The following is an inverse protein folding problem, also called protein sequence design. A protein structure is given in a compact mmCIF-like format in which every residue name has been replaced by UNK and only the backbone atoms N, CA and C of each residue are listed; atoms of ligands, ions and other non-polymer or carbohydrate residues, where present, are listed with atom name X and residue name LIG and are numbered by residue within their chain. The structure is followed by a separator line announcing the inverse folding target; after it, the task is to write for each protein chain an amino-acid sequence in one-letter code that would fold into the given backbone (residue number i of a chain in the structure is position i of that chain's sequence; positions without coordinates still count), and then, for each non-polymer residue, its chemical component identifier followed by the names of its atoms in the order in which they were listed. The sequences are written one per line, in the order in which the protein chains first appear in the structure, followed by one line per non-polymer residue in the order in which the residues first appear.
data_IF_724601716403
#
_entry.id   IF_724601716403
#
_cell.length_a   1.000
_cell.length_b   1.000
_cell.length_c   1.000
_cell.angle_alpha   90.00
_cell.angle_beta   90.00
_cell.angle_gamma   90.00
#
_symmetry.space_group_name_H-M   'P 1'
#
loop_
_entity.id
_entity.type
_entity.pdbx_description
1 polymer ?
#
# COMPACT_ATOMS: atom_id res chain seq x y z
N UNK A 1 -32.73 12.05 -16.35
CA UNK A 1 -31.45 12.36 -17.26
C UNK A 1 -30.57 12.14 -16.07
N UNK A 2 -29.49 11.34 -16.75
CA UNK A 2 -28.00 11.06 -15.77
C UNK A 2 -27.49 12.60 -15.48
N UNK A 3 -26.26 12.24 -14.89
CA UNK A 3 -25.38 13.20 -14.33
C UNK A 3 -24.93 13.68 -15.16
N UNK A 4 -23.96 12.47 -15.82
CA UNK A 4 -23.11 12.76 -17.56
C UNK A 4 -23.34 13.57 -18.11
N UNK A 5 -24.55 13.02 -18.40
CA UNK A 5 -25.44 13.75 -19.52
C UNK A 5 -26.16 15.48 -19.36
N UNK A 6 -26.08 15.75 -18.32
CA UNK A 6 -26.28 16.98 -17.33
C UNK A 6 -24.75 17.51 -18.20
N UNK A 7 -23.86 17.40 -17.25
CA UNK A 7 -22.67 17.82 -17.03
C UNK A 7 -22.69 18.52 -19.13
N UNK A 8 -22.72 17.29 -19.69
CA UNK A 8 -22.26 17.77 -21.38
C UNK A 8 -23.20 18.71 -22.05
N UNK A 9 -23.83 19.02 -21.59
CA UNK A 9 -24.35 20.12 -22.02
C UNK A 9 -23.78 21.54 -22.34
N UNK A 10 -23.89 22.25 -22.90
CA UNK A 10 -23.01 23.48 -24.00
C UNK A 10 -23.54 24.48 -22.88
N UNK A 11 -24.60 24.68 -22.18
CA UNK A 11 -25.17 25.59 -21.17
C UNK A 11 -24.98 25.10 -19.67
N UNK A 12 -24.16 24.22 -19.57
CA UNK A 12 -23.91 23.25 -18.48
C UNK A 12 -23.59 24.27 -17.12
N UNK A 13 -24.62 24.21 -16.06
CA UNK A 13 -24.11 24.91 -14.87
C UNK A 13 -24.11 24.66 -14.02
N UNK A 14 -23.68 24.74 -12.56
CA UNK A 14 -23.27 23.75 -11.03
C UNK A 14 -22.99 25.15 -10.63
N UNK A 15 -23.80 24.99 -9.33
CA UNK A 15 -23.75 26.03 -8.15
C UNK A 15 -23.22 25.23 -6.80
N UNK A 16 -22.32 25.90 -5.82
CA UNK A 16 -21.70 25.34 -4.60
C UNK A 16 -21.79 26.90 -3.82
N UNK A 17 -21.95 26.44 -2.43
CA UNK A 17 -21.98 27.58 -1.62
C UNK A 17 -20.54 28.33 -1.41
N UNK A 18 -20.97 29.97 -0.80
CA UNK A 18 -19.57 30.68 -1.16
C UNK A 18 -18.84 31.29 0.74
N UNK A 19 -17.64 32.07 0.37
CA UNK A 19 -17.28 32.24 1.54
C UNK A 19 -16.18 31.23 1.50
N UNK A 20 -15.40 30.49 2.78
CA UNK A 20 -14.67 29.49 2.92
C UNK A 20 -15.03 28.58 2.08
N UNK A 21 -13.82 27.94 1.30
CA UNK A 21 -13.97 26.61 0.95
C UNK A 21 -12.99 25.62 1.45
N UNK A 22 -13.40 24.71 1.16
CA UNK A 22 -13.01 22.76 1.84
C UNK A 22 -12.43 22.12 0.35
N UNK A 23 -11.51 21.40 0.98
CA UNK A 23 -11.40 20.18 -0.18
C UNK A 23 -12.80 19.62 -0.85
N UNK A 24 -13.56 19.77 -0.41
CA UNK A 24 -14.72 19.13 -1.12
C UNK A 24 -15.29 19.91 -2.06
N UNK A 25 -15.62 21.20 -1.76
CA UNK A 25 -15.88 21.92 -3.15
C UNK A 25 -15.23 22.11 -4.27
N UNK A 26 -13.93 22.37 -3.89
CA UNK A 26 -12.86 22.43 -4.82
C UNK A 26 -12.86 21.08 -5.92
N UNK A 27 -12.46 20.13 -4.91
CA UNK A 27 -12.39 18.99 -5.56
C UNK A 27 -13.81 18.47 -6.79
N UNK A 28 -15.07 18.61 -5.87
CA UNK A 28 -16.07 18.46 -7.00
C UNK A 28 -16.38 19.33 -8.11
N UNK A 29 -15.74 20.60 -8.24
CA UNK A 29 -15.63 21.37 -8.79
C UNK A 29 -14.39 21.20 -9.75
N UNK A 30 -13.44 20.65 -9.64
CA UNK A 30 -12.44 20.12 -10.32
C UNK A 30 -12.99 19.00 -11.56
N UNK A 31 -13.30 18.23 -10.84
CA UNK A 31 -14.06 16.77 -11.28
C UNK A 31 -15.28 17.39 -12.15
N UNK A 32 -16.30 18.21 -12.24
CA UNK A 32 -16.95 18.69 -12.85
C UNK A 32 -16.18 19.41 -14.38
N UNK A 33 -15.37 20.45 -14.13
CA UNK A 33 -14.50 21.11 -15.32
C UNK A 33 -13.65 19.83 -16.13
N UNK A 34 -13.25 18.45 -15.74
CA UNK A 34 -12.35 17.35 -15.98
C UNK A 34 -13.33 17.39 -17.31
N UNK A 35 -14.90 17.25 -16.80
CA UNK A 35 -15.55 16.26 -17.81
C UNK A 35 -16.27 17.28 -18.57
N UNK A 36 -16.60 18.16 -18.22
CA UNK A 36 -17.01 19.58 -19.30
C UNK A 36 -16.04 21.08 -18.73
N UNK A 37 -14.86 21.58 -19.56
CA UNK A 37 -13.87 22.40 -19.36
C UNK A 37 -14.84 23.59 -19.41
N UNK A 38 -16.14 23.92 -20.19
CA UNK A 38 -16.98 24.89 -19.99
C UNK A 38 -18.39 25.39 -19.43
N UNK A 39 -17.94 24.13 -18.27
CA UNK A 39 -19.35 24.26 -17.23
C UNK A 39 -18.98 25.80 -16.60
N UNK A 40 -20.34 26.25 -15.99
CA UNK A 40 -19.92 27.57 -15.38
C UNK A 40 -20.44 27.05 -14.01
N UNK A 41 -19.41 27.59 -13.24
CA UNK A 41 -19.23 27.33 -12.02
C UNK A 41 -20.13 28.58 -11.06
N UNK A 42 -20.89 28.56 -9.97
CA UNK A 42 -21.13 29.95 -9.64
C UNK A 42 -21.35 29.24 -8.24
N UNK A 43 -20.57 30.26 -7.07
CA UNK A 43 -20.92 30.18 -5.68
C UNK A 43 -21.45 31.37 -5.13
N UNK A 44 -22.69 30.72 -3.54
CA UNK A 44 -23.42 31.78 -3.37
C UNK A 44 -23.48 31.11 -2.03
N UNK A 45 -24.62 32.12 -1.46
CA UNK A 45 -24.73 32.04 0.08
C UNK A 45 -26.14 31.37 0.05
N UNK A 46 -26.63 31.07 -1.23
CA UNK A 46 -28.20 30.43 -0.82
C UNK A 46 -28.54 29.98 -2.69
N UNK A 47 -29.07 28.66 -3.05
CA UNK A 47 -29.68 28.54 -4.20
C UNK A 47 -30.67 29.54 -4.51
N UNK A 48 -30.34 29.91 -6.02
CA UNK A 48 -31.08 30.91 -6.57
C UNK A 48 -32.59 29.49 -6.71
N UNK A 49 -34.02 30.16 -6.52
CA UNK A 49 -35.08 29.97 -6.92
C UNK A 49 -35.11 29.21 -8.20
N UNK A 50 -35.93 28.34 -8.80
CA UNK A 50 -35.79 27.47 -9.84
C UNK A 50 -34.54 26.97 -10.32
N UNK A 51 -33.42 27.14 -9.88
CA UNK A 51 -31.84 26.80 -10.21
C UNK A 51 -32.06 25.35 -11.15
N UNK A 52 -31.70 25.39 -12.37
CA UNK A 52 -31.88 24.34 -14.22
C UNK A 52 -30.30 24.34 -13.32
N UNK A 53 -29.85 23.45 -12.89
CA UNK A 53 -28.58 23.04 -12.68
C UNK A 53 -27.64 22.05 -11.50
N UNK A 54 -26.45 21.58 -11.83
CA UNK A 54 -26.31 20.78 -10.87
C UNK A 54 -26.08 21.79 -9.64
N UNK A 55 -26.18 21.28 -8.53
CA UNK A 55 -25.96 21.64 -7.31
C UNK A 55 -25.13 20.82 -6.22
N UNK A 56 -24.31 21.25 -5.28
CA UNK A 56 -23.45 20.54 -4.68
C UNK A 56 -22.79 21.34 -3.51
N UNK A 57 -22.20 20.25 -2.21
CA UNK A 57 -22.52 21.10 -1.67
C UNK A 57 -23.14 22.30 -0.27
N UNK A 58 -24.34 22.26 -0.73
CA UNK A 58 -25.40 23.33 -0.39
C UNK A 58 -26.76 22.97 -0.57
N UNK A 59 -27.73 23.21 -0.17
CA UNK A 59 -29.67 23.38 -0.68
C UNK A 59 -29.65 22.20 -0.20
N UNK A 60 -29.16 21.15 0.90
CA UNK A 60 -29.56 19.87 0.84
C UNK A 60 -30.35 18.92 -0.51
N UNK A 61 -30.22 19.00 -0.92
CA UNK A 61 -30.08 18.28 -2.50
C UNK A 61 -29.06 16.49 -2.64
N UNK A 62 -29.14 16.16 -3.34
CA UNK A 62 -28.96 14.68 -3.50
C UNK A 62 -27.18 14.97 -3.49
N UNK A 63 -26.42 15.90 -4.03
CA UNK A 63 -24.98 15.92 -3.53
C UNK A 63 -24.66 17.18 -2.55
N UNK A 64 -25.42 16.92 -1.94
CA UNK A 64 -25.16 17.75 -0.28
C UNK A 64 -25.23 16.89 1.11
N UNK A 65 -24.48 16.95 1.45
CA UNK A 65 -23.85 16.20 3.06
C UNK A 65 -24.36 16.83 4.16
N UNK A 66 -24.98 18.02 4.14
CA UNK A 66 -25.36 18.84 5.53
C UNK A 66 -26.73 18.63 6.17
N UNK A 67 -27.32 17.71 5.64
CA UNK A 67 -28.86 16.66 5.86
C UNK A 67 -28.40 15.92 7.26
N UNK A 68 -29.33 15.72 8.05
CA UNK A 68 -29.28 14.84 9.28
C UNK A 68 -29.29 13.60 8.73
N UNK A 69 -29.93 13.34 7.30
CA UNK A 69 -29.89 11.73 6.71
C UNK A 69 -28.73 11.63 5.96
N UNK A 70 -27.27 12.18 5.91
CA UNK A 70 -26.47 12.32 5.16
C UNK A 70 -26.23 11.09 5.06
N UNK A 71 -25.96 10.34 4.10
CA UNK A 71 -25.57 9.34 3.41
C UNK A 71 -24.33 8.72 4.06
N UNK A 72 -23.92 7.55 4.16
CA UNK A 72 -22.60 6.69 4.48
C UNK A 72 -22.56 5.49 3.95
N UNK A 73 -21.79 5.15 4.07
CA UNK A 73 -20.81 4.35 2.72
C UNK A 73 -20.99 2.62 3.57
N UNK A 74 -20.67 1.84 3.10
CA UNK A 74 -20.51 0.72 4.00
C UNK A 74 -20.14 0.38 4.79
N UNK A 75 -19.01 0.90 4.28
CA UNK A 75 -17.79 0.90 5.66
C UNK A 75 -17.86 1.89 6.73
N UNK A 76 -18.94 2.88 6.71
CA UNK A 76 -19.06 3.84 8.06
C UNK A 76 -18.20 4.89 7.53
N UNK A 77 -17.79 5.14 6.41
CA UNK A 77 -17.41 6.47 6.11
C UNK A 77 -17.99 7.28 5.63
N UNK A 78 -18.34 8.45 5.93
CA UNK A 78 -19.48 9.55 5.25
C UNK A 78 -19.47 9.98 3.77
N UNK A 79 -20.11 10.02 2.98
CA UNK A 79 -19.79 10.92 2.17
C UNK A 79 -20.23 12.58 2.32
N UNK A 80 -19.41 13.18 1.21
CA UNK A 80 -19.23 14.17 1.17
C UNK A 80 -19.84 14.52 -0.27
N UNK A 81 -20.12 15.84 -0.46
CA UNK A 81 -20.27 16.43 -2.07
C UNK A 81 -19.33 15.92 -3.16
N UNK A 82 -17.88 15.93 -2.68
CA UNK A 82 -17.27 15.09 -3.59
C UNK A 82 -17.46 13.50 -4.32
N UNK A 83 -17.75 12.86 -2.90
CA UNK A 83 -17.76 11.68 -2.83
C UNK A 83 -19.42 11.30 -3.58
N UNK A 84 -20.26 12.03 -3.57
CA UNK A 84 -21.64 11.84 -3.76
C UNK A 84 -21.47 11.74 -5.82
N UNK A 85 -20.80 12.77 -5.71
CA UNK A 85 -20.51 13.19 -7.17
C UNK A 85 -19.54 12.12 -7.64
N UNK A 86 -18.65 11.65 -6.93
CA UNK A 86 -17.85 10.36 -7.81
C UNK A 86 -18.69 9.49 -7.54
N UNK A 87 -19.25 8.93 -6.70
CA UNK A 87 -20.49 7.46 -7.17
C UNK A 87 -21.30 7.31 -8.41
N UNK A 88 -21.24 8.64 -8.94
CA UNK A 88 -22.39 8.72 -10.08
C UNK A 88 -21.05 8.47 -11.24
N UNK A 89 -20.20 9.51 -11.38
CA UNK A 89 -18.97 9.42 -12.42
C UNK A 89 -18.12 8.65 -12.22
N UNK A 90 -17.78 8.25 -11.26
CA UNK A 90 -16.48 7.39 -11.56
C UNK A 90 -16.47 6.42 -12.40
N UNK A 91 -17.33 6.00 -12.69
CA UNK A 91 -17.24 4.37 -13.41
C UNK A 91 -17.33 4.93 -14.71
N UNK A 92 -18.17 6.06 -15.25
CA UNK A 92 -17.64 6.19 -16.70
C UNK A 92 -16.48 7.07 -16.45
N UNK A 93 -15.30 7.23 -15.44
CA UNK A 93 -13.90 7.80 -15.66
C UNK A 93 -12.93 7.11 -15.69
N UNK A 94 -13.19 5.50 -14.98
CA UNK A 94 -12.12 5.31 -14.39
C UNK A 94 -12.77 3.25 -14.72
N UNK A 95 -13.74 3.56 -14.93
CA UNK A 95 -14.33 1.94 -14.76
C UNK A 95 -14.53 1.04 -13.70
N UNK A 96 -15.47 0.34 -13.19
CA UNK A 96 -16.15 0.39 -12.22
C UNK A 96 -15.19 -0.27 -11.18
N UNK A 97 -13.92 -1.00 -11.17
CA UNK A 97 -13.26 -1.20 -10.55
C UNK A 97 -12.18 -0.29 -10.20
N UNK A 98 -11.77 0.54 -10.90
CA UNK A 98 -10.82 1.50 -10.44
C UNK A 98 -11.44 2.55 -9.97
N UNK A 99 -12.13 3.10 -10.43
CA UNK A 99 -13.62 4.15 -9.96
C UNK A 99 -13.77 3.32 -8.19
N UNK A 100 -14.15 2.60 -7.73
CA UNK A 100 -13.77 2.10 -6.43
C UNK A 100 -12.90 1.95 -5.66
N UNK A 101 -11.60 1.38 -6.76
CA UNK A 101 -10.10 1.62 -5.81
C UNK A 101 -9.76 3.12 -5.36
N UNK A 102 -10.11 4.01 -6.64
CA UNK A 102 -9.63 5.47 -6.60
C UNK A 102 -10.91 6.34 -5.22
N UNK A 103 -12.24 5.76 -5.14
CA UNK A 103 -12.84 6.01 -4.08
C UNK A 103 -12.08 5.87 -2.30
N UNK A 104 -12.08 4.27 -2.46
CA UNK A 104 -11.15 4.11 -1.35
C UNK A 104 -9.79 4.50 -0.69
N UNK A 105 -8.88 5.10 -1.60
CA UNK A 105 -7.86 5.12 -1.61
C UNK A 105 -7.66 6.71 -1.43
N UNK A 106 -8.57 7.50 -2.15
CA UNK A 106 -7.98 8.89 -2.37
C UNK A 106 -10.02 9.83 -2.17
N UNK A 107 -10.63 9.80 -2.53
CA UNK A 107 -11.95 10.09 -2.63
C UNK A 107 -12.58 10.02 -0.51
N UNK A 108 -12.71 9.16 -0.01
CA UNK A 108 -13.01 7.98 1.29
C UNK A 108 -11.96 9.09 2.25
N UNK A 109 -11.08 9.34 2.27
CA UNK A 109 -10.01 10.61 3.06
C UNK A 109 -10.36 11.53 3.14
N UNK A 110 -10.84 12.43 2.15
CA UNK A 110 -11.19 13.78 1.67
C UNK A 110 -12.57 14.03 2.29
N UNK A 111 -13.65 13.03 2.22
CA UNK A 111 -15.04 13.01 2.60
C UNK A 111 -15.27 13.06 4.27
N UNK A 112 -14.32 11.92 4.73
CA UNK A 112 -13.87 12.20 6.06
C UNK A 112 -13.45 13.15 6.74
N UNK A 113 -12.40 13.49 6.39
CA UNK A 113 -11.95 15.07 7.05
C UNK A 113 -13.03 15.95 6.64
N UNK A 114 -13.86 16.32 5.71
CA UNK A 114 -14.60 17.33 5.65
C UNK A 114 -15.56 16.69 6.42
N UNK A 115 -16.47 16.14 6.97
CA UNK A 115 -17.51 15.37 7.96
C UNK A 115 -17.29 15.40 9.53
N UNK A 116 -15.96 15.03 9.62
CA UNK A 116 -15.59 14.59 10.67
C UNK A 116 -14.49 15.49 11.81
N UNK A 117 -13.62 16.16 10.81
CA UNK A 117 -12.42 17.37 10.98
C UNK A 117 -10.87 16.30 10.83
N UNK A 118 -11.08 14.84 10.63
CA UNK A 118 -10.53 13.94 11.08
C UNK A 118 -9.24 14.76 9.92
N UNK A 119 -7.43 14.32 10.00
CA UNK A 119 -6.21 14.99 9.67
C UNK A 119 -6.09 14.69 8.40
N UNK A 120 -6.00 15.50 7.40
CA UNK A 120 -5.78 15.15 5.53
C UNK A 120 -5.00 16.46 5.31
N UNK A 121 -4.05 16.10 5.00
CA UNK A 121 -2.31 16.89 4.12
C UNK A 121 -3.24 17.51 3.00
N UNK A 122 -4.06 16.96 2.65
CA UNK A 122 -4.15 17.13 0.59
C UNK A 122 -5.50 18.18 1.23
N UNK A 123 -6.28 17.65 2.00
CA UNK A 123 -7.02 19.19 2.54
C UNK A 123 -6.77 20.22 3.47
N UNK A 124 -5.66 20.19 4.00
CA UNK A 124 -5.22 21.21 4.42
C UNK A 124 -4.27 21.94 3.86
N UNK A 125 -3.53 21.31 2.45
CA UNK A 125 -2.90 22.12 1.64
C UNK A 125 -4.06 23.14 0.41
N UNK A 126 -5.35 22.60 0.21
CA UNK A 126 -6.44 23.24 -0.15
C UNK A 126 -6.61 24.66 0.50
N UNK A 127 -7.06 24.02 2.14
CA UNK A 127 -7.70 24.85 2.90
C UNK A 127 -6.84 26.08 2.69
N UNK A 128 -5.28 25.81 2.16
CA UNK A 128 -4.38 27.23 2.12
C UNK A 128 -4.52 28.29 1.28
N UNK A 129 -5.32 28.05 0.62
CA UNK A 129 -5.77 28.83 -1.01
C UNK A 129 -6.39 29.88 -0.38
N UNK A 130 -7.29 29.45 0.58
CA UNK A 130 -8.60 30.76 0.92
C UNK A 130 -7.66 31.44 2.08
N UNK A 131 -8.42 32.94 1.83
CA UNK A 131 -7.64 34.42 2.03
C UNK A 131 -7.24 34.47 3.48
N UNK A 132 -5.89 34.34 3.72
CA UNK A 132 -5.35 34.71 4.98
C UNK A 132 -6.61 35.59 5.86
N UNK A 133 -7.05 35.99 7.28
CA UNK A 133 -7.61 36.68 7.82
C UNK A 133 -7.93 38.12 7.72
N UNK A 134 -6.19 38.34 7.28
CA UNK A 134 -6.22 39.68 7.49
C UNK A 134 -5.62 40.37 5.85
N UNK A 135 -6.41 39.37 5.02
CA UNK A 135 -6.18 39.87 3.22
C UNK A 135 -6.54 41.18 2.59
N UNK A 136 -7.92 41.74 3.33
CA UNK A 136 -8.18 43.23 3.21
C UNK A 136 -6.94 43.96 3.32
N UNK A 137 -5.90 43.85 4.31
CA UNK A 137 -4.64 44.45 4.43
C UNK A 137 -3.82 44.03 3.62
N UNK A 138 -3.45 42.77 2.69
CA UNK A 138 -2.63 42.65 1.91
C UNK A 138 -2.70 42.39 0.51
N UNK A 139 -2.23 43.03 -0.55
CA UNK A 139 -2.30 42.63 -1.36
C UNK A 139 -1.72 41.79 -2.31
N UNK A 140 -2.51 40.23 -1.67
CA UNK A 140 -1.77 38.69 -2.34
C UNK A 140 -2.92 38.31 -3.56
N UNK A 141 -3.82 38.50 -4.00
CA UNK A 141 -4.42 38.72 -5.30
C UNK A 141 -5.15 39.90 -5.64
N UNK A 142 -4.74 39.88 -7.10
CA UNK A 142 -4.83 41.05 -8.28
C UNK A 142 -6.10 40.55 -8.26
N UNK A 143 -7.65 41.01 -7.90
CA UNK A 143 -9.28 40.56 -8.11
C UNK A 143 -8.93 41.12 -9.72
N UNK A 144 -8.31 42.28 -10.60
CA UNK A 144 -8.73 42.48 -11.93
C UNK A 144 -8.36 41.80 -12.85
N UNK A 145 -7.61 40.82 -12.39
CA UNK A 145 -7.24 39.05 -13.20
C UNK A 145 -8.34 38.41 -13.59
N UNK A 146 -9.35 38.91 -13.02
CA UNK A 146 -10.71 37.78 -13.12
C UNK A 146 -11.31 38.35 -14.29
N UNK A 147 -11.94 37.57 -14.72
CA UNK A 147 -12.79 38.03 -16.43
C UNK A 147 -14.35 38.44 -15.57
N UNK A 148 -15.09 39.25 -16.44
CA UNK A 148 -16.18 39.76 -16.03
C UNK A 148 -17.06 38.57 -15.44
N UNK A 149 -17.24 37.64 -16.28
CA UNK A 149 -18.07 36.33 -16.42
C UNK A 149 -17.19 35.86 -14.83
N UNK A 150 -16.31 35.48 -14.18
CA UNK A 150 -15.80 34.96 -13.54
C UNK A 150 -16.15 35.66 -12.05
N UNK A 151 -16.63 37.20 -11.87
CA UNK A 151 -16.79 38.06 -11.10
C UNK A 151 -18.38 38.23 -11.29
N UNK A 152 -19.19 37.85 -11.90
CA UNK A 152 -20.11 37.27 -12.43
C UNK A 152 -21.07 36.63 -11.10
N UNK A 153 -19.86 35.08 -11.29
CA UNK A 153 -20.62 33.90 -10.88
C UNK A 153 -20.08 33.85 -9.72
N UNK A 154 -19.60 35.03 -8.48
CA UNK A 154 -18.95 34.91 -7.45
C UNK A 154 -17.76 34.37 -7.31
N UNK A 155 -17.07 33.79 -8.04
CA UNK A 155 -16.05 32.82 -8.59
C UNK A 155 -14.79 33.98 -7.52
N UNK A 156 -14.10 33.68 -6.74
CA UNK A 156 -12.55 34.02 -5.82
C UNK A 156 -11.46 33.69 -6.47
N UNK A 157 -10.16 34.48 -6.77
CA UNK A 157 -9.01 33.88 -7.51
C UNK A 157 -8.43 33.17 -6.61
N UNK A 158 -8.51 32.74 -5.46
CA UNK A 158 -7.87 31.93 -4.58
C UNK A 158 -8.84 30.45 -4.96
N UNK A 159 -10.28 30.47 -4.87
CA UNK A 159 -11.08 29.51 -5.21
C UNK A 159 -10.53 28.61 -6.74
N UNK A 160 -10.38 29.73 -7.55
CA UNK A 160 -10.34 28.81 -8.82
C UNK A 160 -8.56 28.80 -9.01
N UNK A 161 -7.78 28.56 -7.87
CA UNK A 161 -6.21 28.53 -7.83
C UNK A 161 -6.66 27.34 -7.29
N UNK A 162 -7.19 26.81 -5.95
CA UNK A 162 -7.29 25.79 -5.59
C UNK A 162 -8.56 24.78 -6.98
N UNK A 163 -9.40 25.01 -7.64
CA UNK A 163 -9.87 24.39 -8.46
C UNK A 163 -8.59 23.60 -9.56
N UNK A 164 -8.20 24.90 -10.12
CA UNK A 164 -7.23 24.48 -11.17
C UNK A 164 -5.92 23.32 -10.36
N UNK A 165 -5.70 23.70 -9.27
CA UNK A 165 -4.59 22.49 -8.66
C UNK A 165 -4.95 21.46 -8.86
N UNK A 166 -6.41 21.15 -7.96
CA UNK A 166 -6.97 19.98 -7.66
C UNK A 166 -7.07 19.28 -9.23
N UNK A 167 -7.76 20.16 -9.98
CA UNK A 167 -8.35 19.75 -11.71
C UNK A 167 -6.70 18.81 -12.15
N UNK A 168 -5.53 19.28 -11.50
CA UNK A 168 -4.26 18.74 -12.47
C UNK A 168 -3.79 17.67 -11.34
N UNK A 169 -4.01 17.25 -10.34
CA UNK A 169 -4.24 16.33 -9.18
C UNK A 169 -4.83 15.37 -9.90
N UNK A 170 -6.44 15.60 -10.11
CA UNK A 170 -7.37 14.38 -10.70
C UNK A 170 -6.57 14.26 -11.79
N UNK A 171 -6.16 14.39 -12.88
CA UNK A 171 -5.54 14.59 -14.17
C UNK A 171 -4.48 13.35 -13.92
N UNK A 172 -3.59 14.08 -13.25
CA UNK A 172 -2.53 12.91 -12.87
C UNK A 172 -3.10 11.41 -12.03
N UNK A 173 -3.50 11.48 -11.42
CA UNK A 173 -3.71 10.34 -10.77
C UNK A 173 -4.97 9.73 -11.73
N UNK A 174 -6.03 10.12 -12.30
CA UNK A 174 -6.85 9.07 -12.89
C UNK A 174 -5.94 8.32 -14.43
N UNK A 175 -4.39 9.20 -14.96
CA UNK A 175 -3.59 8.85 -16.22
C UNK A 175 -2.31 7.87 -14.81
N UNK A 176 -2.28 8.00 -13.91
CA UNK A 176 -2.02 6.99 -13.22
C UNK A 176 -2.77 5.50 -12.72
N UNK A 177 -3.81 5.16 -12.40
CA UNK A 177 -4.65 4.69 -12.01
C UNK A 177 -4.59 4.05 -13.18
N UNK A 178 -4.99 4.15 -14.42
CA UNK A 178 -5.26 4.18 -15.80
C UNK A 178 -4.06 3.25 -16.78
N UNK A 179 -2.82 3.51 -15.81
CA UNK A 179 -1.66 3.30 -16.15
C UNK A 179 -0.75 1.60 -15.51
N UNK A 180 -1.26 1.95 -13.87
CA UNK A 180 -1.33 0.74 -13.28
C UNK A 180 -2.15 0.27 -13.58
N UNK A 181 -3.32 -0.25 -14.01
CA UNK A 181 -4.17 -1.11 -14.98
C UNK A 181 -3.78 -2.08 -15.51
N UNK A 182 -2.98 -0.68 -16.95
CA UNK A 182 -2.65 -1.51 -18.15
C UNK A 182 -1.07 -2.37 -17.75
N UNK A 183 -0.44 -1.83 -16.56
CA UNK A 183 0.77 -2.93 -15.92
C UNK A 183 0.26 -4.18 -15.75
N UNK A 184 -0.77 -3.86 -14.96
CA UNK A 184 -1.06 -5.29 -14.19
C UNK A 184 -1.84 -6.07 -15.96
N UNK A 185 -2.61 -5.63 -15.85
CA UNK A 185 -3.23 -6.59 -17.62
C UNK A 185 -1.57 -7.25 -18.06
N UNK A 186 -0.46 -6.73 -18.10
CA UNK A 186 0.76 -7.14 -18.97
C UNK A 186 0.99 -7.85 -18.16
N UNK A 187 1.48 -7.86 -16.99
CA UNK A 187 1.86 -8.79 -15.61
C UNK A 187 1.42 -10.25 -15.98
N UNK A 188 -0.09 -9.78 -15.89
CA UNK A 188 -1.26 -10.57 -16.22
C UNK A 188 -0.74 -11.84 -17.06
N UNK A 189 -0.76 -11.19 -17.92
CA UNK A 189 -0.65 -12.47 -19.60
C UNK A 189 0.77 -12.72 -19.42
N UNK A 190 2.12 -12.11 -19.47
CA UNK A 190 3.39 -12.47 -19.19
C UNK A 190 3.18 -13.40 -17.68
N UNK A 191 2.38 -13.63 -16.53
CA UNK A 191 2.62 -14.77 -15.98
C UNK A 191 2.05 -15.93 -16.65
N UNK A 192 0.60 -16.25 -17.06
CA UNK A 192 -0.18 -16.94 -17.94
C UNK A 192 0.78 -17.46 -19.01
N UNK A 193 1.58 -16.66 -19.93
CA UNK A 193 2.63 -17.41 -20.58
C UNK A 193 3.80 -18.15 -19.73
N UNK A 194 3.89 -17.90 -18.92
CA UNK A 194 5.28 -18.24 -17.95
C UNK A 194 4.70 -19.81 -17.59
N UNK A 195 3.49 -19.74 -17.42
CA UNK A 195 3.03 -21.46 -16.37
C UNK A 195 2.73 -22.30 -17.17
N UNK A 196 2.48 -21.83 -19.05
CA UNK A 196 2.67 -22.55 -20.17
C UNK A 196 3.94 -23.09 -20.63
N UNK A 197 4.84 -22.08 -20.41
CA UNK A 197 6.35 -22.12 -21.14
C UNK A 197 7.52 -22.90 -20.17
N UNK A 198 7.26 -23.57 -18.82
CA UNK A 198 8.25 -23.53 -17.91
C UNK A 198 9.08 -22.94 -17.35
N UNK A 199 10.38 -23.04 -16.46
CA UNK A 199 11.28 -22.49 -16.14
C UNK A 199 11.04 -21.99 -13.91
N UNK A 200 11.72 -21.46 -13.54
CA UNK A 200 11.00 -20.96 -12.18
C UNK A 200 10.24 -19.81 -11.90
N UNK A 201 8.99 -20.02 -11.59
CA UNK A 201 7.61 -19.67 -11.05
C UNK A 201 8.06 -18.00 -10.29
N UNK A 202 9.50 -18.19 -9.56
CA UNK A 202 9.56 -16.91 -8.67
C UNK A 202 10.57 -15.93 -9.27
N UNK A 203 10.98 -16.03 -10.79
CA UNK A 203 11.57 -15.65 -11.36
C UNK A 203 11.16 -14.66 -12.92
N UNK A 204 10.73 -13.58 -12.77
CA UNK A 204 9.55 -13.33 -13.35
C UNK A 204 10.39 -12.25 -15.15
N UNK A 205 10.15 -12.54 -16.35
CA UNK A 205 10.38 -12.18 -17.34
C UNK A 205 9.72 -11.17 -17.95
N UNK A 206 10.03 -10.21 -18.06
CA UNK A 206 9.12 -8.70 -18.56
C UNK A 206 9.60 -8.53 -20.21
N UNK A 207 8.65 -8.21 -21.48
CA UNK A 207 9.00 -8.08 -22.34
C UNK A 207 9.61 -6.33 -22.52
N UNK A 208 9.20 -5.54 -21.43
CA UNK A 208 9.70 -4.09 -21.55
C UNK A 208 9.59 -3.54 -19.61
N UNK A 209 10.17 -2.85 -19.75
CA UNK A 209 9.49 -2.24 -18.20
C UNK A 209 8.33 -2.28 -17.79
N UNK A 210 7.82 -2.49 -16.58
CA UNK A 210 6.28 -2.46 -15.76
C UNK A 210 6.23 -2.71 -14.91
N UNK A 211 5.93 -0.88 -14.39
CA UNK A 211 5.82 -1.19 -12.40
C UNK A 211 4.54 -2.22 -12.01
N UNK A 212 5.88 -2.71 -11.30
CA UNK A 212 5.36 -4.72 -10.95
C UNK A 212 4.87 -4.83 -9.26
N UNK A 213 5.85 -3.77 -9.07
CA UNK A 213 5.88 -4.51 -7.32
C UNK A 213 4.69 -4.40 -6.12
N UNK A 214 3.66 -3.40 -6.45
CA UNK A 214 2.30 -3.23 -6.15
C UNK A 214 1.16 -4.73 -6.71
N UNK A 215 1.51 -5.28 -7.83
CA UNK A 215 0.84 -6.05 -8.28
C UNK A 215 1.37 -7.69 -7.62
N UNK A 216 3.20 -8.07 -7.51
CA UNK A 216 3.74 -8.96 -7.27
C UNK A 216 3.81 -9.17 -5.68
N UNK A 217 3.70 -8.21 -4.93
CA UNK A 217 3.79 -8.26 -3.05
C UNK A 217 3.10 -9.59 -2.53
N UNK A 218 2.09 -9.99 -3.11
CA UNK A 218 1.69 -11.10 -2.58
C UNK A 218 1.76 -12.51 -3.36
N UNK A 219 2.64 -12.47 -3.82
CA UNK A 219 2.93 -13.31 -5.49
C UNK A 219 4.39 -14.08 -4.72
N UNK A 220 4.94 -15.34 -5.41
CA UNK A 220 5.59 -16.13 -4.81
C UNK A 220 7.15 -15.56 -5.71
N UNK A 221 6.97 -14.51 -6.77
CA UNK A 221 7.74 -13.49 -7.65
C UNK A 221 8.84 -13.21 -6.75
N UNK A 222 10.49 -13.79 -6.63
CA UNK A 222 11.17 -12.88 -6.18
C UNK A 222 11.92 -12.40 -6.80
N UNK A 223 12.24 -12.03 -8.10
CA UNK A 223 13.15 -11.34 -9.20
C UNK A 223 11.96 -11.15 -10.58
N UNK A 224 12.48 -10.09 -10.69
CA UNK A 224 11.75 -9.44 -11.93
C UNK A 224 12.57 -8.88 -12.52
N UNK A 225 12.64 -9.42 -14.35
CA UNK A 225 13.78 -9.45 -15.42
C UNK A 225 13.41 -8.14 -16.14
N UNK A 226 14.03 -7.16 -17.06
CA UNK A 226 13.28 -6.31 -18.03
C UNK A 226 14.51 -5.66 -18.98
N UNK A 227 14.31 -5.46 -20.03
CA UNK A 227 15.34 -4.41 -20.92
C UNK A 227 15.58 -3.19 -20.33
N UNK A 228 16.80 -3.24 -20.29
CA UNK A 228 16.91 -1.60 -20.19
C UNK A 228 17.25 -0.89 -21.47
N UNK A 229 16.71 0.35 -20.90
CA UNK A 229 16.98 1.51 -21.72
C UNK A 229 18.20 1.98 -21.80
N UNK A 230 19.28 1.28 -21.50
CA UNK A 230 20.79 1.92 -21.65
C UNK A 230 21.24 0.66 -22.53
N UNK A 231 20.72 -0.58 -22.59
CA UNK A 231 20.71 -1.88 -23.26
C UNK A 231 20.96 -3.00 -22.39
N UNK A 232 20.84 -4.27 -22.37
CA UNK A 232 20.82 -5.38 -21.81
C UNK A 232 19.98 -5.41 -21.01
N UNK A 233 19.85 -6.33 -19.73
CA UNK A 233 18.27 -6.20 -18.68
C UNK A 233 19.18 -5.87 -17.05
N UNK A 234 17.63 -5.45 -16.73
CA UNK A 234 17.79 -5.13 -15.48
C UNK A 234 17.25 -6.63 -14.98
N UNK A 235 17.71 -6.31 -13.55
CA UNK A 235 17.28 -7.55 -12.77
C UNK A 235 16.78 -6.90 -11.10
N UNK A 236 15.46 -7.12 -10.76
CA UNK A 236 14.65 -6.63 -9.62
C UNK A 236 14.35 -7.22 -8.71
N UNK A 237 15.16 -7.50 -7.59
CA UNK A 237 14.72 -8.08 -6.17
C UNK A 237 13.28 -7.66 -6.23
N UNK A 238 12.39 -8.55 -5.45
CA UNK A 238 10.95 -8.25 -5.13
C UNK A 238 10.76 -8.12 -3.53
N UNK A 239 10.15 -7.54 -2.50
CA UNK A 239 10.03 -7.32 -1.12
C UNK A 239 9.04 -7.99 -1.10
N UNK A 240 9.56 -8.68 0.53
CA UNK A 240 8.31 -9.14 1.00
C UNK A 240 7.30 -7.94 1.39
N UNK A 241 6.41 -8.52 1.70
CA UNK A 241 4.47 -7.83 1.91
C UNK A 241 5.02 -7.18 3.42
N UNK A 242 4.96 -6.03 3.58
CA UNK A 242 4.70 -4.73 4.74
C UNK A 242 6.13 -5.03 4.98
N UNK A 243 7.07 -5.08 4.14
CA UNK A 243 8.46 -5.32 5.46
C UNK A 243 9.70 -4.26 3.90
N UNK A 244 11.00 -3.72 4.27
CA UNK A 244 11.82 -3.30 3.86
C UNK A 244 12.68 -4.66 3.23
N UNK A 245 12.50 -5.52 3.46
CA UNK A 245 13.48 -6.76 3.08
C UNK A 245 13.21 -7.72 1.91
N UNK A 246 14.00 -8.03 0.96
CA UNK A 246 13.37 -8.54 0.20
C UNK A 246 12.84 -10.01 0.08
N UNK A 247 12.36 -11.04 -0.56
CA UNK A 247 12.13 -12.33 -0.89
C UNK A 247 13.17 -13.01 -1.29
N UNK A 248 14.10 -12.55 -2.29
CA UNK A 248 15.32 -13.47 -2.20
C UNK A 248 16.29 -11.98 -2.51
N UNK A 249 17.56 -12.03 -1.82
CA UNK A 249 18.17 -10.79 -2.04
C UNK A 249 19.52 -11.28 -3.00
N UNK A 250 20.21 -10.82 -3.28
CA UNK A 250 21.38 -10.73 -4.68
C UNK A 250 22.84 -11.64 -3.14
N UNK A 251 23.09 -12.23 -3.60
CA UNK A 251 24.61 -12.60 -3.31
C UNK A 251 25.67 -11.65 -2.28
N UNK A 252 25.90 -11.43 -1.09
CA UNK A 252 26.69 -10.80 -0.65
C UNK A 252 27.97 -9.99 -1.28
N UNK A 253 28.64 -10.92 -1.71
CA UNK A 253 29.66 -10.90 -2.44
C UNK A 253 30.01 -10.20 -4.13
N UNK A 254 28.24 -9.95 -4.62
CA UNK A 254 28.10 -9.31 -5.80
C UNK A 254 27.99 -8.03 -5.27
N UNK A 255 27.66 -7.62 -4.38
CA UNK A 255 26.89 -5.79 -3.93
C UNK A 255 28.34 -5.58 -4.18
N UNK A 256 27.60 -3.74 -4.79
CA UNK A 256 28.62 -2.84 -5.01
C UNK A 256 29.74 -3.38 -6.22
N UNK A 257 29.88 -4.17 -6.96
CA UNK A 257 30.54 -4.90 -7.67
C UNK A 257 30.47 -4.23 -9.26
N UNK A 258 31.54 -4.45 -10.29
CA UNK A 258 31.27 -3.47 -11.45
C UNK A 258 32.02 -4.64 -12.29
N UNK A 259 31.34 -4.82 -13.82
CA UNK A 259 32.07 -5.15 -15.19
C UNK A 259 32.89 -6.82 -14.65
N UNK A 260 34.33 -6.38 -14.75
CA UNK A 260 35.13 -7.12 -14.91
C UNK A 260 34.95 -8.08 -13.31
N UNK A 261 35.29 -7.40 -12.46
CA UNK A 261 34.81 -7.48 -10.93
C UNK A 261 34.03 -8.58 -10.93
N UNK A 262 32.88 -7.88 -10.90
CA UNK A 262 31.55 -8.34 -11.00
C UNK A 262 31.19 -9.63 -12.21
N UNK A 263 31.69 -10.01 -13.10
CA UNK A 263 31.75 -11.32 -14.29
C UNK A 263 32.86 -12.44 -13.29
N UNK A 264 34.03 -11.82 -12.79
CA UNK A 264 34.60 -12.92 -12.01
C UNK A 264 33.57 -13.84 -10.63
N UNK A 265 33.20 -13.03 -10.22
CA UNK A 265 32.28 -13.00 -8.84
C UNK A 265 31.17 -13.67 -9.03
N UNK A 266 30.50 -13.62 -10.52
CA UNK A 266 29.35 -14.38 -10.57
C UNK A 266 29.23 -15.22 -11.75
N UNK A 267 30.69 -15.41 -12.61
CA UNK A 267 30.66 -16.52 -13.13
C UNK A 267 30.07 -16.32 -14.44
N UNK A 268 29.36 -14.82 -14.83
CA UNK A 268 28.61 -14.50 -15.81
C UNK A 268 29.49 -13.57 -16.54
N UNK A 269 29.72 -13.81 -17.89
CA UNK A 269 30.12 -12.96 -19.10
C UNK A 269 29.34 -11.84 -19.45
N UNK A 270 28.29 -11.23 -19.09
CA UNK A 270 28.19 -9.89 -19.89
C UNK A 270 27.12 -9.48 -18.10
N UNK A 271 27.47 -10.24 -17.38
CA UNK A 271 27.50 -9.05 -16.11
C UNK A 271 28.06 -7.53 -15.83
N UNK A 272 26.88 -6.75 -15.74
CA UNK A 272 27.65 -5.34 -15.72
C UNK A 272 27.96 -4.40 -14.40
N UNK A 273 26.83 -4.48 -13.85
CA UNK A 273 26.56 -3.75 -12.74
C UNK A 273 25.65 -4.15 -11.31
N UNK A 274 26.00 -4.51 -9.93
CA UNK A 274 24.86 -4.42 -9.07
C UNK A 274 24.95 -3.31 -7.87
N UNK A 275 24.49 -3.34 -7.91
CA UNK A 275 24.16 -2.10 -6.80
C UNK A 275 24.43 -2.36 -5.17
N UNK A 276 25.05 -1.65 -4.38
CA UNK A 276 25.68 -2.19 -3.06
C UNK A 276 24.55 -2.43 -2.19
N UNK A 277 23.50 -1.89 -2.37
CA UNK A 277 21.81 -1.82 -1.56
C UNK A 277 21.14 -3.18 -2.20
N UNK A 278 21.46 -3.81 -3.06
CA UNK A 278 20.79 -5.35 -3.70
C UNK A 278 20.00 -4.98 -4.74
N UNK A 279 19.52 -3.63 -4.72
CA UNK A 279 18.01 -3.41 -5.41
C UNK A 279 17.77 -3.05 -7.03
N UNK A 280 18.94 -3.18 -7.63
CA UNK A 280 18.88 -3.94 -9.12
C UNK A 280 20.67 -4.27 -9.71
N UNK A 281 20.65 -5.21 -10.82
CA UNK A 281 21.35 -5.66 -11.04
C UNK A 281 21.74 -5.35 -12.54
N UNK A 282 22.44 -5.57 -13.22
CA UNK A 282 22.09 -5.32 -14.59
C UNK A 282 23.35 -6.32 -15.07
N UNK A 283 22.80 -6.86 -16.36
CA UNK A 283 23.28 -7.48 -17.50
C UNK A 283 23.35 -7.87 -18.92
N UNK A 284 24.37 -8.16 -19.87
CA UNK A 284 24.28 -7.82 -21.26
C UNK A 284 22.98 -8.44 -21.94
N UNK A 285 22.75 -9.22 -21.50
CA UNK A 285 21.59 -10.66 -22.05
C UNK A 285 20.33 -11.26 -21.39
N UNK A 286 19.91 -11.98 -21.64
CA UNK A 286 18.63 -12.23 -20.78
C UNK A 286 18.67 -13.95 -20.17
N UNK A 287 19.75 -14.74 -21.06
CA UNK A 287 20.18 -15.44 -20.41
C UNK A 287 21.18 -15.71 -18.78
N UNK A 288 22.06 -14.66 -19.05
CA UNK A 288 22.55 -14.51 -17.94
C UNK A 288 21.60 -13.77 -16.71
N UNK A 289 21.07 -12.79 -17.35
CA UNK A 289 19.93 -12.15 -16.37
C UNK A 289 18.91 -13.59 -15.25
N UNK A 290 18.83 -15.00 -16.38
CA UNK A 290 18.00 -15.32 -15.52
C UNK A 290 18.74 -16.11 -14.75
N UNK A 291 20.02 -16.87 -15.14
CA UNK A 291 21.12 -17.41 -13.96
C UNK A 291 21.57 -16.68 -13.12
N UNK A 292 21.44 -15.30 -13.29
CA UNK A 292 22.14 -14.48 -11.98
C UNK A 292 20.56 -14.67 -10.56
N UNK A 293 19.62 -14.68 -11.36
CA UNK A 293 18.10 -15.00 -10.64
C UNK A 293 18.42 -16.08 -10.09
N UNK A 294 18.52 -17.63 -10.99
CA UNK A 294 18.83 -19.10 -10.53
C UNK A 294 20.11 -18.94 -9.41
N UNK A 295 20.85 -18.34 -9.29
CA UNK A 295 22.37 -18.56 -8.36
C UNK A 295 21.64 -17.68 -7.10
N UNK A 296 21.25 -17.11 -7.13
CA UNK A 296 20.73 -15.90 -5.96
C UNK A 296 19.63 -16.86 -4.86
N UNK A 297 18.70 -17.76 -6.05
CA UNK A 297 17.85 -18.46 -5.37
C UNK A 297 18.32 -19.64 -4.35
N UNK A 298 19.24 -20.44 -5.62
CA UNK A 298 20.49 -21.37 -5.00
C UNK A 298 21.09 -20.98 -3.48
N UNK A 299 21.65 -19.99 -3.73
CA UNK A 299 22.46 -19.53 -2.44
C UNK A 299 21.43 -19.50 -1.55
N UNK A 300 19.62 -18.56 -1.57
CA UNK A 300 19.22 -18.37 -0.51
C UNK A 300 18.57 -19.82 -0.19
N UNK A 301 18.15 -20.45 -0.68
CA UNK A 301 17.77 -22.12 0.21
C UNK A 301 18.65 -22.79 0.38
N UNK A 302 19.79 -22.40 0.72
CA UNK A 302 21.05 -22.87 1.35
C UNK A 302 21.42 -22.12 2.51
N UNK A 303 20.65 -21.22 2.97
CA UNK A 303 20.69 -20.34 3.88
C UNK A 303 19.80 -21.17 5.40
N UNK A 304 20.49 -20.88 6.60
CA UNK A 304 19.65 -21.66 7.60
C UNK A 304 18.25 -20.69 8.02
N UNK A 305 17.16 -21.87 8.04
CA UNK A 305 16.11 -20.97 8.44
C UNK A 305 15.58 -21.00 9.70
N UNK A 306 15.11 -19.64 10.27
CA UNK A 306 14.60 -19.39 11.71
C UNK A 306 13.01 -18.94 11.40
N UNK A 307 12.48 -19.27 12.31
CA UNK A 307 11.26 -19.44 12.33
C UNK A 307 10.84 -18.83 13.70
N UNK A 308 10.04 -17.46 13.34
CA UNK A 308 9.89 -17.01 14.60
C UNK A 308 8.82 -16.53 14.98
N UNK A 309 8.05 -17.04 16.17
CA UNK A 309 6.59 -17.07 16.37
C UNK A 309 6.28 -16.14 17.73
N UNK A 310 5.38 -15.12 17.31
CA UNK A 310 4.79 -13.86 17.53
C UNK A 310 3.27 -13.93 18.17
N UNK A 311 3.46 -13.07 19.49
CA UNK A 311 2.05 -12.90 20.28
C UNK A 311 1.07 -12.57 18.76
N UNK A 312 -0.23 -12.47 19.11
CA UNK A 312 -1.94 -12.09 18.50
C UNK A 312 -1.99 -11.05 18.35
N UNK A 313 -1.68 -10.54 20.08
CA UNK A 313 -2.43 -9.49 20.20
C UNK A 313 -2.11 -7.81 19.90
N UNK A 314 -0.74 -7.46 19.21
CA UNK A 314 -0.33 -6.30 19.05
C UNK A 314 -0.47 -5.18 17.52
N UNK A 315 -0.72 -4.25 17.92
CA UNK A 315 -0.72 -3.53 16.30
C UNK A 315 0.23 -3.89 15.50
N UNK A 316 0.05 -4.02 13.89
CA UNK A 316 0.95 -3.95 13.24
C UNK A 316 2.01 -3.37 12.97
N UNK A 317 2.25 -2.07 13.50
CA UNK A 317 3.13 -0.83 13.18
C UNK A 317 4.24 -1.75 14.12
N UNK A 318 3.63 -1.87 15.29
CA UNK A 318 4.86 -2.50 16.67
C UNK A 318 5.26 -2.88 16.52
N UNK A 319 4.95 -4.46 15.64
CA UNK A 319 5.15 -5.78 15.40
C UNK A 319 6.17 -5.24 14.60
N UNK A 320 6.15 -4.57 13.36
CA UNK A 320 7.07 -4.37 12.59
C UNK A 320 8.88 -4.13 12.88
N UNK A 321 8.94 -2.69 13.93
CA UNK A 321 9.90 -2.56 14.26
C UNK A 321 10.39 -3.57 15.43
N UNK A 322 9.76 -4.37 16.27
CA UNK A 322 10.13 -5.95 16.99
C UNK A 322 10.66 -6.43 16.26
N UNK A 323 10.29 -6.96 15.22
CA UNK A 323 10.76 -8.22 14.09
C UNK A 323 12.37 -7.64 13.58
N UNK A 324 12.38 -6.25 13.36
CA UNK A 324 13.72 -5.61 12.63
C UNK A 324 14.89 -5.69 13.49
N UNK A 325 14.50 -5.25 14.63
CA UNK A 325 15.31 -5.31 15.92
C UNK A 325 15.44 -6.84 16.60
N UNK A 326 14.66 -7.91 16.82
CA UNK A 326 15.12 -8.91 16.65
C UNK A 326 15.48 -9.86 15.73
N UNK A 327 15.04 -9.91 14.91
CA UNK A 327 16.52 -9.95 13.18
C UNK A 327 17.73 -10.29 13.06
N UNK A 328 18.04 -8.80 14.32
CA UNK A 328 19.12 -7.80 14.19
C UNK A 328 19.91 -9.03 15.02
N UNK A 329 19.14 -8.93 16.14
CA UNK A 329 19.98 -9.67 17.85
C UNK A 329 19.99 -11.28 17.33
N UNK A 330 19.05 -12.01 16.25
CA UNK A 330 19.34 -13.15 16.23
C UNK A 330 20.64 -13.37 14.69
N UNK A 331 21.02 -12.31 14.32
CA UNK A 331 21.73 -12.17 13.20
C UNK A 331 23.24 -12.04 14.08
N UNK A 332 23.23 -11.74 15.05
CA UNK A 332 24.75 -11.29 16.27
C UNK A 332 25.06 -13.01 16.42
N UNK A 333 24.22 -14.16 16.12
CA UNK A 333 24.17 -15.47 16.45
C UNK A 333 25.11 -16.02 15.84
N UNK A 334 26.50 -16.38 15.41
CA UNK A 334 27.37 -16.97 14.62
C UNK A 334 26.87 -17.83 13.61
N UNK A 335 26.37 -18.78 13.76
CA UNK A 335 25.73 -20.28 12.56
C UNK A 335 24.29 -19.02 11.88
N UNK A 336 23.76 -17.78 12.27
CA UNK A 336 22.63 -17.34 12.02
C UNK A 336 22.80 -15.96 11.65
N UNK A 337 23.90 -15.85 10.90
CA UNK A 337 24.61 -14.55 10.49
C UNK A 337 23.68 -13.92 9.07
N UNK A 338 23.37 -14.93 8.15
CA UNK A 338 23.02 -15.23 7.11
C UNK A 338 21.21 -15.79 6.94
N UNK A 339 21.22 -15.72 8.42
CA UNK A 339 19.99 -16.60 8.21
C UNK A 339 18.35 -15.75 7.78
N UNK A 340 17.54 -17.17 7.22
CA UNK A 340 16.28 -16.66 6.19
C UNK A 340 15.27 -16.24 7.72
N UNK A 341 14.31 -15.44 8.11
CA UNK A 341 13.65 -15.58 9.25
C UNK A 341 11.73 -15.70 8.56
N UNK A 342 11.25 -16.52 8.70
CA UNK A 342 9.82 -16.55 8.11
C UNK A 342 8.88 -16.46 9.88
N UNK A 343 8.02 -15.62 9.96
CA UNK A 343 7.24 -14.69 11.17
C UNK A 343 5.81 -15.41 10.99
N UNK A 344 5.58 -15.97 12.22
CA UNK A 344 4.47 -17.07 12.61
C UNK A 344 3.39 -16.38 13.14
N UNK A 345 2.81 -15.54 13.38
CA UNK A 345 2.08 -15.47 14.66
C UNK A 345 1.14 -17.00 15.34
N UNK A 346 1.23 -17.04 16.80
CA UNK A 346 0.39 -17.76 17.38
C UNK A 346 -1.24 -17.61 17.37
N UNK A 347 -2.03 -18.40 16.45
CA UNK A 347 -3.21 -18.31 16.51
C UNK A 347 -3.59 -18.24 18.01
N UNK A 348 -4.80 -17.31 17.91
CA UNK A 348 -5.40 -16.66 19.30
C UNK A 348 -6.55 -17.58 19.69
N UNK A 349 -6.86 -18.55 20.60
CA UNK A 349 -7.73 -19.49 21.18
C UNK A 349 -9.07 -18.49 20.22
N UNK A 350 -9.67 -19.20 20.08
CA UNK A 350 -11.33 -18.50 19.11
C UNK A 350 -12.05 -18.44 20.60
N UNK A 351 -12.67 -17.11 20.75
CA UNK A 351 -13.07 -16.30 22.11
C UNK A 351 -12.42 -15.99 23.28
N UNK A 352 -11.62 -15.43 23.23
CA UNK A 352 -10.94 -14.90 24.41
C UNK A 352 -11.22 -13.05 24.16
N UNK A 353 -11.52 -12.78 22.91
CA UNK A 353 -11.43 -11.46 22.78
C UNK A 353 -12.71 -10.35 23.13
N UNK A 354 -13.84 -11.10 23.27
CA UNK A 354 -15.24 -10.90 23.65
C UNK A 354 -15.92 -10.10 24.97
N UNK A 355 -15.54 -10.79 26.25
CA UNK A 355 -15.46 -11.27 27.38
C UNK A 355 -14.91 -10.71 28.19
N UNK A 356 -13.27 -9.84 28.12
CA UNK A 356 -12.83 -9.49 29.32
C UNK A 356 -12.70 -9.64 30.93
N UNK A 357 -13.20 -11.45 30.50
CA UNK A 357 -12.86 -11.93 31.95
C UNK A 357 -12.20 -13.33 31.03
N UNK A 358 -11.41 -14.11 32.23
CA UNK A 358 -10.85 -15.29 31.80
C UNK A 358 -11.57 -15.96 32.15
N UNK A 359 -12.24 -16.76 30.89
CA UNK A 359 -13.18 -17.74 30.14
C UNK A 359 -12.36 -18.93 30.37
N UNK A 360 -12.55 -20.16 31.32
CA UNK A 360 -11.84 -21.51 31.30
C UNK A 360 -13.09 -21.85 30.07
N UNK A 361 -12.34 -21.76 28.77
CA UNK A 361 -12.55 -22.46 27.27
C UNK A 361 -12.05 -23.54 27.69
N UNK A 362 -12.94 -24.30 27.76
CA UNK A 362 -12.43 -26.31 27.75
C UNK A 362 -12.70 -26.82 26.08
N UNK A 363 -11.46 -26.51 25.73
CA UNK A 363 -11.53 -27.35 24.28
C UNK A 363 -11.45 -28.63 25.12
N UNK A 364 -12.20 -29.43 24.44
CA UNK A 364 -11.69 -30.52 24.66
C UNK A 364 -10.18 -31.44 24.60
N UNK A 365 -9.82 -31.87 25.00
CA UNK A 365 -8.72 -32.00 25.17
C UNK A 365 -8.22 -32.42 23.87
N UNK A 366 -8.72 -33.38 23.00
CA UNK A 366 -8.65 -33.84 21.85
C UNK A 366 -8.55 -32.85 20.28
N UNK A 367 -9.23 -31.73 20.51
CA UNK A 367 -9.29 -30.73 19.65
C UNK A 367 -8.00 -29.94 19.63
N UNK A 368 -7.57 -29.95 21.37
CA UNK A 368 -6.35 -29.12 21.47
C UNK A 368 -5.21 -29.53 21.02
N UNK A 369 -5.58 -30.96 21.32
CA UNK A 369 -3.97 -32.11 20.68
C UNK A 369 -4.01 -31.54 19.47
N UNK A 370 -4.92 -31.82 18.30
CA UNK A 370 -5.26 -31.81 16.89
C UNK A 370 -4.50 -30.36 16.34
N UNK A 371 -4.66 -29.55 16.88
CA UNK A 371 -4.07 -28.14 16.83
C UNK A 371 -3.06 -27.52 17.08
N UNK A 372 -2.58 -28.07 18.46
CA UNK A 372 -0.90 -28.36 18.53
C UNK A 372 -0.39 -28.34 17.40
N UNK A 373 -0.57 -29.94 17.13
CA UNK A 373 -0.37 -30.88 16.06
C UNK A 373 0.13 -30.35 14.52
N UNK A 374 -1.01 -30.00 14.24
CA UNK A 374 -1.39 -28.97 12.85
C UNK A 374 -0.42 -27.82 12.80
N UNK A 375 -0.35 -26.94 14.01
CA UNK A 375 0.31 -25.69 13.84
C UNK A 375 2.00 -25.77 13.89
N UNK A 376 2.13 -27.52 14.07
CA UNK A 376 3.68 -27.63 14.31
C UNK A 376 4.30 -28.05 13.44
N UNK A 377 3.17 -28.79 12.82
CA UNK A 377 2.89 -29.33 11.29
C UNK A 377 3.60 -28.19 10.34
N UNK A 378 3.07 -26.88 10.64
CA UNK A 378 3.62 -25.86 9.37
C UNK A 378 4.61 -25.23 9.92
N UNK A 379 4.87 -25.44 11.40
CA UNK A 379 6.39 -24.63 11.70
C UNK A 379 7.20 -25.51 11.04
N UNK A 380 7.14 -26.98 10.76
CA UNK A 380 7.99 -27.36 10.33
C UNK A 380 7.98 -28.02 8.46
N UNK A 381 7.08 -27.38 7.99
CA UNK A 381 7.09 -27.27 6.64
C UNK A 381 8.39 -26.11 6.36
N UNK A 382 8.69 -25.23 6.77
CA UNK A 382 9.88 -24.49 6.62
C UNK A 382 10.95 -25.25 6.75
N UNK A 383 10.96 -26.16 7.37
CA UNK A 383 12.65 -26.70 7.60
C UNK A 383 13.95 -26.00 8.56
N UNK A 384 12.97 -25.39 9.73
CA UNK A 384 13.64 -24.44 10.44
C UNK A 384 15.27 -25.17 11.20
N UNK A 385 16.14 -24.60 10.86
CA UNK A 385 17.80 -24.81 11.99
C UNK A 385 17.16 -24.53 13.14
N UNK A 386 16.24 -23.45 13.06
CA UNK A 386 15.88 -22.92 14.61
C UNK A 386 13.98 -22.57 14.76
N UNK A 387 13.43 -22.13 15.90
CA UNK A 387 12.14 -21.66 16.36
C UNK A 387 12.21 -20.81 17.02
N UNK A 388 12.46 -19.35 17.43
CA UNK A 388 12.26 -18.27 18.26
C UNK A 388 10.97 -18.29 18.54
N UNK A 389 10.45 -17.72 20.04
CA UNK A 389 9.48 -17.75 20.33
C UNK A 389 9.95 -16.17 21.25
N UNK A 390 8.45 -15.59 21.00
CA UNK A 390 8.40 -13.78 21.86
C UNK A 390 7.41 -14.41 22.94
N UNK A 391 6.36 -15.57 22.29
CA UNK A 391 5.39 -15.04 23.11
C UNK A 391 5.41 -15.54 24.71
N UNK A 392 4.28 -15.01 25.88
CA UNK A 392 4.16 -15.70 27.17
C UNK A 392 4.33 -16.91 27.28
N UNK A 393 5.72 -17.13 27.62
CA UNK A 393 5.70 -19.15 27.96
C UNK A 393 4.50 -19.99 28.22
N UNK A 394 3.51 -19.30 28.92
CA UNK A 394 2.07 -20.23 29.34
C UNK A 394 1.65 -20.96 28.32
N UNK A 395 1.42 -19.65 27.10
CA UNK A 395 0.85 -19.89 25.57
C UNK A 395 1.46 -20.46 24.62
N UNK A 396 2.50 -20.28 24.80
CA UNK A 396 3.71 -20.89 23.90
C UNK A 396 4.18 -22.57 24.69
N UNK A 397 4.06 -22.47 25.64
CA UNK A 397 4.20 -24.12 25.93
C UNK A 397 4.22 -25.09 25.50
N UNK A 398 2.78 -25.68 24.78
CA UNK A 398 2.01 -27.03 24.55
C UNK A 398 3.18 -26.97 22.75
N UNK A 399 3.80 -25.85 21.96
CA UNK A 399 3.80 -25.90 20.77
C UNK A 399 5.66 -25.89 21.39
N UNK A 400 6.38 -25.49 21.87
CA UNK A 400 7.48 -25.44 22.20
C UNK A 400 7.88 -27.15 22.89
N UNK A 401 7.18 -27.63 23.68
CA UNK A 401 7.45 -29.00 24.10
C UNK A 401 7.11 -29.72 23.18
N UNK A 402 6.53 -29.54 22.11
CA UNK A 402 6.26 -30.54 21.20
C UNK A 402 7.17 -30.23 19.75
N UNK A 403 7.69 -29.08 19.98
CA UNK A 403 8.93 -28.85 18.50
C UNK A 403 10.47 -29.44 19.39
N UNK A 404 10.39 -29.38 20.73
CA UNK A 404 11.71 -30.12 21.49
C UNK A 404 11.47 -31.81 21.56
N UNK A 405 10.09 -32.56 21.68
CA UNK A 405 10.63 -33.87 21.32
C UNK A 405 10.92 -33.91 20.36
N UNK A 406 10.44 -33.30 18.77
CA UNK A 406 11.42 -33.52 17.45
C UNK A 406 12.93 -32.81 17.59
N UNK A 407 13.30 -32.39 18.77
CA UNK A 407 14.88 -31.99 18.39
C UNK A 407 15.38 -30.65 18.29
N UNK A 408 14.01 -30.05 17.96
CA UNK A 408 14.20 -28.34 17.24
C UNK A 408 14.27 -27.85 18.45
N UNK A 409 15.78 -27.02 17.67
CA UNK A 409 15.91 -25.95 18.53
C UNK A 409 15.29 -25.10 19.08
N UNK A 410 15.28 -24.18 20.07
CA UNK A 410 14.14 -23.00 20.55
C UNK A 410 15.43 -21.77 20.64
N UNK A 411 15.05 -20.82 20.66
CA UNK A 411 15.57 -19.60 20.76
C UNK A 411 14.38 -18.48 21.58
N UNK A 412 14.77 -17.69 22.64
CA UNK A 412 14.04 -16.63 23.37
C UNK A 412 14.80 -15.75 23.78
N UNK A 413 14.17 -14.81 24.42
CA UNK A 413 14.25 -13.81 24.43
C UNK A 413 14.48 -13.68 25.71
N UNK A 414 15.81 -13.25 26.40
CA UNK A 414 15.55 -12.76 27.72
C UNK A 414 16.54 -11.44 28.17
N UNK A 415 16.18 -10.86 28.96
CA UNK A 415 16.61 -9.57 29.70
C UNK A 415 18.08 -9.63 30.92
N UNK A 416 19.43 -9.67 30.47
CA UNK A 416 20.25 -9.63 31.49
C UNK A 416 20.98 -8.20 31.76
N UNK A 417 20.98 -7.94 32.56
CA UNK A 417 21.44 -6.34 33.22
C UNK A 417 20.84 -5.22 32.58
N UNK A 418 19.46 -5.30 32.05
CA UNK A 418 19.13 -4.37 30.99
C UNK A 418 19.74 -4.51 29.67
N UNK A 419 19.98 -5.20 29.40
CA UNK A 419 20.15 -5.67 27.83
C UNK A 419 19.73 -6.62 27.23
N UNK A 420 19.16 -6.98 25.92
CA UNK A 420 18.09 -7.89 25.70
C UNK A 420 19.44 -9.23 25.08
N UNK A 421 19.40 -10.29 25.84
CA UNK A 421 19.73 -11.45 24.91
C UNK A 421 18.50 -12.51 24.47
N UNK A 422 19.99 -13.35 23.58
CA UNK A 422 18.78 -14.72 23.04
C UNK A 422 19.49 -15.62 23.89
N UNK A 423 18.65 -16.53 24.62
CA UNK A 423 18.84 -17.52 24.81
C UNK A 423 18.59 -18.77 24.14
N UNK A 424 19.40 -19.87 23.85
CA UNK A 424 19.20 -20.86 22.95
C UNK A 424 18.72 -22.21 24.18
N UNK A 425 17.43 -22.75 23.97
CA UNK A 425 17.21 -23.62 25.71
C UNK A 425 18.15 -25.19 24.98
N UNK A 426 18.38 -25.51 25.92
CA UNK A 426 18.72 -27.13 25.26
C UNK A 426 17.64 -27.69 24.22
N UNK A 427 18.65 -28.98 23.65
CA UNK A 427 17.35 -29.71 22.93
C UNK A 427 17.25 -30.81 23.82
N UNK A 428 16.07 -31.01 23.90
CA UNK A 428 15.35 -31.90 25.24
C UNK A 428 15.92 -33.60 24.91
N UNK A 429 16.11 -34.14 25.82
CA UNK A 429 16.48 -35.13 26.21
C UNK A 429 15.14 -35.99 25.95
#
# INVERSE_FOLDING_TARGET
MKLSEQIKKQDAKAFTHSGKFHADDVFSSALLLYLNPQITITRGNRVPEEYDGIVFDIGRGQYDHHQRDSRVRENGVPYAAFGLLWEELGGEILGGALAQRFDEEFVQPLDNNDNTGEKNELASLIGNFNPVWDAQNQKIYDKSKLTAGQKECGLTGEFLHAVRIAGLILENKFARYRADARADEKINQVLAMQETQGGDARILVLPEFVPCQKRLKETDIAFVIFPSNRGGYCIQPQKKPDSMNYKCSFPKQWLGLENEELQEATGLASAGFCHKGGFLMTVGDEADAIRACEISLEEYEQKPVIVCLWDAGEAQETKNCEREETEQLLRQIPDMTDAQFCHMTFPLLPDLEEQGVYAEVAMEKEDWKTYIKDFVKQVLEYKPEAVYVTADLFAAYPVVHALRKKHMPILMHTKKEGKNHIVRLPSGS
#
